data_IF_965628304226
#
_entry.id   IF_965628304226
#
_cell.length_a   1.000
_cell.length_b   1.000
_cell.length_c   1.000
_cell.angle_alpha   90.00
_cell.angle_beta   90.00
_cell.angle_gamma   90.00
#
_symmetry.space_group_name_H-M   'P 1'
#
loop_
_entity.id
_entity.type
_entity.pdbx_description
1 polymer ?
#
# COMPACT_ATOMS: atom_id res chain seq x y z
N UNK A 1 -26.62 -22.54 -31.25
CA UNK A 1 -24.98 -22.27 -31.21
C UNK A 1 -24.76 -21.82 -30.02
N UNK A 2 -24.31 -22.00 -29.51
CA UNK A 2 -23.44 -21.25 -28.20
C UNK A 2 -22.19 -20.41 -28.28
N UNK A 3 -22.29 -19.32 -27.97
CA UNK A 3 -21.18 -18.12 -28.01
C UNK A 3 -20.63 -18.90 -26.85
N UNK A 4 -18.61 -19.69 -27.34
CA UNK A 4 -17.80 -19.46 -26.22
C UNK A 4 -16.96 -18.22 -25.83
N UNK A 5 -17.48 -17.91 -24.68
CA UNK A 5 -16.47 -16.31 -24.08
C UNK A 5 -15.55 -16.97 -23.75
N UNK A 6 -14.68 -16.33 -24.00
CA UNK A 6 -13.30 -16.34 -23.77
C UNK A 6 -12.96 -16.22 -22.09
N UNK A 7 -12.18 -16.69 -21.59
CA UNK A 7 -12.20 -16.34 -20.37
C UNK A 7 -11.00 -15.66 -20.09
N UNK A 8 -11.02 -14.42 -20.18
CA UNK A 8 -9.77 -13.59 -20.09
C UNK A 8 -9.68 -13.12 -18.73
N UNK A 9 -9.83 -13.79 -17.52
CA UNK A 9 -9.43 -14.16 -16.56
C UNK A 9 -8.78 -15.21 -15.93
N UNK A 10 -8.49 -16.32 -17.19
CA UNK A 10 -7.53 -17.03 -16.80
C UNK A 10 -5.66 -16.06 -17.07
N UNK A 11 -5.64 -15.34 -17.86
CA UNK A 11 -4.39 -14.77 -18.03
C UNK A 11 -4.34 -13.97 -16.43
N UNK A 12 -5.61 -13.30 -16.56
CA UNK A 12 -4.99 -12.40 -14.98
C UNK A 12 -4.55 -13.25 -13.48
N UNK A 13 -5.33 -14.48 -13.83
CA UNK A 13 -5.39 -15.06 -12.60
C UNK A 13 -3.70 -15.89 -12.46
N UNK A 14 -3.14 -16.09 -13.65
CA UNK A 14 -1.87 -16.83 -13.82
C UNK A 14 -0.61 -15.24 -13.36
N UNK A 15 -1.01 -14.25 -13.60
CA UNK A 15 -0.39 -12.72 -13.23
C UNK A 15 -0.41 -13.06 -11.98
N UNK A 16 -1.39 -13.03 -10.98
CA UNK A 16 -1.24 -12.85 -9.83
C UNK A 16 -0.75 -14.07 -9.31
N UNK A 17 -0.66 -15.22 -10.07
CA UNK A 17 -0.14 -16.23 -9.23
C UNK A 17 1.39 -16.39 -9.08
N UNK A 18 1.96 -15.76 -10.53
CA UNK A 18 3.21 -15.25 -10.65
C UNK A 18 4.00 -14.19 -9.50
N UNK A 19 2.90 -12.90 -9.75
CA UNK A 19 3.22 -11.80 -8.83
C UNK A 19 3.36 -12.74 -7.49
N UNK A 20 2.20 -13.73 -6.72
CA UNK A 20 2.59 -13.84 -5.34
C UNK A 20 3.77 -14.95 -5.29
N UNK A 21 4.33 -15.47 -6.12
CA UNK A 21 5.92 -16.24 -5.93
C UNK A 21 6.79 -15.07 -5.97
N UNK A 22 6.89 -13.78 -6.62
CA UNK A 22 7.57 -12.63 -6.77
C UNK A 22 7.75 -12.33 -5.10
N UNK A 23 6.04 -11.73 -4.40
CA UNK A 23 6.26 -11.11 -3.50
C UNK A 23 6.87 -11.62 -2.38
N UNK A 24 6.43 -13.27 -2.24
CA UNK A 24 7.46 -14.27 -1.30
C UNK A 24 8.54 -14.18 -1.25
N UNK A 25 8.97 -13.50 -2.22
CA UNK A 25 10.61 -13.71 -2.32
C UNK A 25 10.78 -12.18 -1.73
N UNK A 26 9.79 -11.11 -1.49
CA UNK A 26 9.78 -9.37 -0.96
C UNK A 26 9.52 -9.90 0.08
N UNK A 27 9.15 -10.14 1.04
CA UNK A 27 8.94 -10.39 2.38
C UNK A 27 9.62 -10.17 2.98
N UNK A 28 11.02 -9.93 3.01
CA UNK A 28 12.60 -9.50 4.12
C UNK A 28 12.36 -7.61 4.02
N UNK A 29 11.98 -6.91 3.29
CA UNK A 29 11.67 -5.80 3.42
C UNK A 29 10.62 -4.85 3.20
N UNK A 30 9.29 -5.31 3.89
CA UNK A 30 8.13 -4.64 4.68
C UNK A 30 8.01 -3.01 4.07
N UNK A 31 9.36 -2.48 4.51
CA UNK A 31 9.78 -0.66 4.97
C UNK A 31 9.25 -0.23 3.57
N UNK A 32 10.26 -1.19 2.35
CA UNK A 32 10.52 -0.57 1.25
C UNK A 32 9.25 -0.29 0.56
N UNK A 33 8.49 -1.34 0.26
CA UNK A 33 7.19 -1.75 0.32
C UNK A 33 6.11 -0.36 0.49
N UNK A 34 6.18 -0.07 2.11
CA UNK A 34 5.70 1.06 2.28
C UNK A 34 5.87 2.31 1.83
N UNK A 35 6.89 2.42 1.34
CA UNK A 35 7.49 3.93 0.65
C UNK A 35 6.91 4.06 -0.54
N UNK A 36 7.11 2.88 -1.39
CA UNK A 36 7.12 2.46 -2.76
C UNK A 36 5.39 3.29 -2.92
N UNK A 37 4.43 2.40 -1.90
CA UNK A 37 3.02 3.09 -1.97
C UNK A 37 2.89 4.64 -1.23
N UNK A 38 3.76 5.04 0.01
CA UNK A 38 3.21 6.32 0.26
C UNK A 38 3.77 7.34 -1.01
N UNK A 39 4.85 6.97 -1.61
CA UNK A 39 5.76 7.85 -2.57
C UNK A 39 4.42 7.83 -3.47
N UNK A 40 3.92 6.86 -3.75
CA UNK A 40 3.01 6.75 -5.77
C UNK A 40 1.53 7.62 -5.06
N UNK A 41 1.53 7.58 -3.79
CA UNK A 41 0.12 8.21 -3.25
C UNK A 41 0.81 9.86 -3.13
N UNK A 42 1.61 9.72 -2.59
CA UNK A 42 2.40 11.90 -2.76
C UNK A 42 2.22 11.70 -4.09
N UNK A 43 2.72 11.43 -4.85
CA UNK A 43 2.41 11.71 -6.73
C UNK A 43 1.15 12.02 -6.96
N UNK A 44 0.05 10.73 -6.69
CA UNK A 44 -1.16 11.46 -7.18
C UNK A 44 -1.97 12.51 -6.35
N UNK A 45 -1.45 12.86 -5.26
CA UNK A 45 -1.69 13.94 -4.59
C UNK A 45 -1.41 15.18 -5.04
N UNK A 46 -0.01 15.16 -5.46
CA UNK A 46 0.47 16.37 -6.04
C UNK A 46 0.09 16.77 -7.47
N UNK A 47 0.03 15.39 -8.42
CA UNK A 47 -0.95 15.27 -10.03
C UNK A 47 -2.61 16.37 -9.31
N UNK A 48 -3.07 15.66 -8.37
CA UNK A 48 -4.41 16.50 -7.91
C UNK A 48 -4.68 17.81 -7.69
N UNK A 49 -3.00 18.46 -6.76
CA UNK A 49 -2.91 19.89 -6.50
C UNK A 49 -3.17 20.69 -7.65
N UNK A 50 -2.50 19.92 -8.82
CA UNK A 50 -1.80 20.25 -10.02
C UNK A 50 -2.98 21.05 -10.75
N UNK A 51 -3.66 19.92 -10.90
CA UNK A 51 -5.35 20.01 -11.61
C UNK A 51 -6.11 20.98 -10.78
N UNK A 52 -6.25 20.92 -9.66
CA UNK A 52 -6.89 21.95 -8.91
C UNK A 52 -6.27 23.73 -9.07
N UNK A 53 -4.93 23.67 -8.69
CA UNK A 53 -4.08 25.01 -9.28
C UNK A 53 -4.52 25.33 -10.61
N UNK A 54 -4.60 24.60 -11.19
CA UNK A 54 -4.70 24.72 -12.73
C UNK A 54 -6.33 25.72 -12.81
N UNK A 55 -7.21 25.14 -12.18
CA UNK A 55 -8.42 25.46 -12.82
C UNK A 55 -8.95 26.65 -11.59
N UNK A 56 -7.74 26.49 -10.57
CA UNK A 56 -7.79 28.28 -9.67
C UNK A 56 -7.68 29.31 -9.94
N UNK A 57 -6.31 28.95 -10.55
CA UNK A 57 -5.55 30.13 -10.90
C UNK A 57 -5.89 30.43 -12.59
N UNK A 58 -5.53 29.79 -13.44
CA UNK A 58 -6.06 29.95 -15.07
C UNK A 58 -7.52 29.13 -15.25
N UNK A 59 -8.36 30.78 -14.74
CA UNK A 59 -9.87 30.28 -15.90
C UNK A 59 -10.00 30.33 -17.50
N UNK A 60 -11.15 29.60 -17.62
CA UNK A 60 -10.99 29.33 -18.89
C UNK A 60 -10.31 29.11 -19.84
N UNK A 61 -9.04 28.78 -20.01
CA UNK A 61 -7.98 28.65 -21.04
C UNK A 61 -7.32 27.79 -21.28
N UNK A 62 -6.72 27.74 -22.39
CA UNK A 62 -6.09 26.78 -23.14
C UNK A 62 -4.73 26.25 -22.37
N UNK A 63 -3.96 27.44 -21.20
CA UNK A 63 -3.13 26.98 -20.68
C UNK A 63 -3.58 26.02 -19.16
N UNK A 64 -5.24 26.08 -19.47
CA UNK A 64 -5.69 25.49 -18.18
C UNK A 64 -5.70 24.21 -17.91
N UNK A 65 -6.09 23.89 -19.17
CA UNK A 65 -6.18 22.85 -19.99
C UNK A 65 -5.00 21.55 -19.99
N UNK A 66 -3.83 22.23 -20.94
CA UNK A 66 -2.32 21.80 -20.92
C UNK A 66 -2.14 21.42 -19.07
N UNK A 67 -1.76 22.09 -18.47
CA UNK A 67 -1.75 21.71 -16.93
C UNK A 67 -2.32 21.00 -16.51
N UNK A 68 -3.74 21.08 -16.37
CA UNK A 68 -5.06 19.94 -16.14
C UNK A 68 -4.70 18.67 -16.54
N UNK A 69 -4.26 18.52 -17.83
CA UNK A 69 -4.13 17.47 -18.67
C UNK A 69 -2.42 16.87 -17.98
N UNK A 70 -1.45 17.43 -17.71
CA UNK A 70 -0.15 17.10 -17.12
C UNK A 70 -0.43 16.22 -15.60
N UNK A 71 -1.42 17.27 -15.17
CA UNK A 71 -1.81 16.58 -13.34
C UNK A 71 -2.53 15.68 -13.49
N UNK A 72 -3.23 15.36 -14.55
CA UNK A 72 -4.40 13.95 -14.35
C UNK A 72 -3.02 12.86 -15.08
N UNK A 73 -1.74 13.39 -15.90
CA UNK A 73 -0.95 12.19 -16.32
C UNK A 73 -0.39 11.95 -14.79
N UNK A 74 -0.20 12.40 -14.29
CA UNK A 74 0.78 12.58 -12.54
C UNK A 74 -0.08 11.63 -11.52
N UNK A 75 -1.55 11.80 -11.67
CA UNK A 75 -2.43 11.11 -10.95
C UNK A 75 -2.36 9.88 -11.40
N UNK A 76 -2.39 9.51 -12.75
CA UNK A 76 -2.26 8.32 -13.69
C UNK A 76 -0.90 7.26 -13.22
N UNK A 77 0.26 7.86 -13.17
CA UNK A 77 1.18 7.24 -12.69
C UNK A 77 1.54 6.98 -11.59
N UNK A 78 1.10 8.05 -10.42
CA UNK A 78 0.94 7.95 -9.07
C UNK A 78 0.27 6.85 -8.71
N UNK A 79 -1.21 6.82 -9.14
CA UNK A 79 -2.15 5.36 -8.77
C UNK A 79 -1.42 3.99 -9.02
N UNK A 80 -0.85 3.96 -10.47
CA UNK A 80 -0.42 2.95 -10.63
C UNK A 80 0.57 1.97 -9.47
N UNK A 81 1.61 2.88 -9.23
CA UNK A 81 2.86 2.91 -8.52
C UNK A 81 1.86 2.60 -7.36
N UNK A 82 0.67 3.44 -6.19
CA UNK A 82 0.41 3.11 -5.31
C UNK A 82 -0.33 1.67 -5.60
N UNK A 83 -0.74 1.72 -6.60
CA UNK A 83 -1.95 0.02 -6.19
C UNK A 83 -0.92 -0.82 -6.53
N UNK A 84 0.38 -1.02 -6.76
CA UNK A 84 1.72 -1.72 -6.56
C UNK A 84 1.68 -2.13 -5.80
N UNK A 85 1.94 -0.48 -4.74
CA UNK A 85 2.47 -0.54 -3.32
C UNK A 85 1.12 -1.28 -2.44
N UNK A 86 0.31 -1.09 -2.75
CA UNK A 86 -0.92 -1.25 -2.23
C UNK A 86 -0.95 -3.05 -1.75
N UNK A 87 -1.17 -3.44 -3.00
CA UNK A 87 -1.09 -5.08 -3.26
C UNK A 87 0.26 -5.89 -2.48
N UNK A 88 0.90 -5.37 -2.47
CA UNK A 88 2.60 -5.32 -1.68
C UNK A 88 2.10 -5.57 -0.24
N UNK A 89 1.57 -4.55 0.31
CA UNK A 89 1.19 -4.20 1.69
C UNK A 89 0.09 -4.97 2.09
N UNK A 90 -1.65 -5.04 1.53
CA UNK A 90 -2.21 -6.12 1.88
C UNK A 90 -2.15 -7.40 1.73
N UNK A 91 -1.19 -8.23 1.41
CA UNK A 91 -0.47 -9.13 1.44
C UNK A 91 0.48 -9.54 2.68
N UNK A 92 1.19 -8.25 2.84
CA UNK A 92 1.66 -8.57 4.55
C UNK A 92 0.76 -7.98 5.62
N UNK A 93 -0.28 -7.44 5.54
CA UNK A 93 -1.30 -6.57 6.29
C UNK A 93 -1.76 -8.01 6.95
N UNK A 94 -2.41 -9.22 5.53
CA UNK A 94 -3.11 -10.24 5.94
C UNK A 94 -2.03 -11.62 6.56
N UNK A 95 -0.96 -11.62 5.94
CA UNK A 95 0.14 -12.56 7.09
C UNK A 95 0.58 -11.92 8.64
N UNK A 96 0.48 -10.74 8.57
CA UNK A 96 0.39 -10.14 9.89
C UNK A 96 -1.05 -10.50 10.56
N UNK A 97 -2.02 -10.52 10.15
CA UNK A 97 -3.12 -10.79 10.93
C UNK A 97 -3.64 -11.99 11.26
N UNK A 98 -3.14 -13.17 10.35
CA UNK A 98 -2.75 -14.29 10.26
C UNK A 98 -1.98 -14.78 11.28
N UNK A 99 -0.98 -14.34 11.25
CA UNK A 99 0.26 -14.93 12.03
C UNK A 99 0.03 -14.30 13.43
N UNK A 100 -0.19 -12.85 13.41
CA UNK A 100 -0.54 -11.80 14.96
C UNK A 100 -1.88 -12.70 15.40
N UNK A 101 -2.22 -13.60 15.73
CA UNK A 101 -3.11 -14.29 16.74
C UNK A 101 -2.38 -14.21 18.01
N UNK A 102 -2.75 -12.86 19.15
CA UNK A 102 -2.14 -12.80 19.76
C UNK A 102 -3.09 -14.30 20.84
N UNK A 103 -1.91 -15.38 20.99
CA UNK A 103 -2.44 -16.58 22.03
C UNK A 103 -3.01 -15.76 23.76
N UNK A 104 -4.10 -15.35 23.60
CA UNK A 104 -5.02 -15.19 24.88
C UNK A 104 -5.12 -15.98 26.17
N UNK A 105 -4.01 -16.63 25.82
CA UNK A 105 -4.09 -17.97 26.84
C UNK A 105 -2.92 -17.56 28.53
N UNK A 106 -1.77 -16.63 28.07
CA UNK A 106 -1.03 -16.50 29.00
C UNK A 106 -1.40 -15.42 30.23
N UNK A 107 -2.24 -15.71 31.48
CA UNK A 107 -2.35 -14.69 32.47
C UNK A 107 -1.14 -14.68 32.92
N UNK A 108 -1.07 -13.51 33.49
CA UNK A 108 0.57 -13.27 34.35
C UNK A 108 1.97 -13.31 34.20
N UNK A 109 2.45 -12.08 33.64
CA UNK A 109 3.34 -11.78 34.36
C UNK A 109 3.01 -10.09 35.30
N UNK A 110 2.76 -10.17 36.27
CA UNK A 110 2.41 -8.63 36.93
C UNK A 110 4.11 -7.99 37.05
N UNK A 111 4.61 -7.26 36.51
CA UNK A 111 6.48 -6.74 37.06
C UNK A 111 5.95 -7.06 38.78
N UNK A 112 7.13 -8.05 39.47
CA UNK A 112 7.37 -8.05 40.76
C UNK A 112 8.05 -7.05 41.05
N UNK A 113 7.39 -6.50 42.47
CA UNK A 113 8.40 -5.20 43.14
C UNK A 113 9.90 -5.56 42.89
N UNK A 114 10.61 -5.14 42.77
CA UNK A 114 12.09 -5.73 43.33
C UNK A 114 12.48 -5.97 44.41
N UNK A 115 13.58 -6.91 44.54
CA UNK A 115 13.39 -7.47 45.85
C UNK A 115 14.56 -6.59 47.10
N UNK A 116 13.20 -6.36 47.91
CA UNK A 116 14.09 -5.45 49.28
C UNK A 116 15.41 -5.88 49.52
N UNK A 117 16.15 -5.09 49.01
CA UNK A 117 17.58 -5.05 50.08
C UNK A 117 17.52 -5.37 51.50
N UNK A 118 17.35 -6.50 51.95
CA UNK A 118 17.38 -6.49 53.44
C UNK A 118 18.81 -6.14 54.24
N UNK A 119 18.79 -5.57 55.21
CA UNK A 119 20.02 -4.79 55.43
C UNK A 119 20.80 -5.81 56.52
N UNK A 120 22.16 -5.71 56.62
CA UNK A 120 22.90 -6.24 57.82
C UNK A 120 23.47 -7.69 57.75
N UNK A 121 24.61 -8.01 57.89
CA UNK A 121 25.37 -7.58 59.39
C UNK A 121 25.48 -6.00 59.41
#
# INVERSE_FOLDING_TARGET
MMKKVKPEGFFFIKGLQKAYYWLLNFSQHTQRNLVILISGFSVTLLGLLLVILAEFFFGQSIKQEILALVGVALIVIGLTAAAIGYFCLSVLGLVRYILYKPNKSKPTSTPQPPPSKKDSP
#
